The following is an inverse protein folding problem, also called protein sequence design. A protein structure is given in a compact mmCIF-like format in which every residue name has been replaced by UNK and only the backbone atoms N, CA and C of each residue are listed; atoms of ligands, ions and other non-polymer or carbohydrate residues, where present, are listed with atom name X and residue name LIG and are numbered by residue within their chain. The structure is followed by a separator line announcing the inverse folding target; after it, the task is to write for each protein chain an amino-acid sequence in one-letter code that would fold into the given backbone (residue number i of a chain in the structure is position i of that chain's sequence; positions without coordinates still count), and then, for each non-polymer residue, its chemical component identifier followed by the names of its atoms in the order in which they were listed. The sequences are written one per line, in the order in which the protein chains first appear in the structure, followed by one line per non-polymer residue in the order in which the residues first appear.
data_IF_403651358649
#
_entry.id   IF_403651358649
#
_cell.length_a   1.000
_cell.length_b   1.000
_cell.length_c   1.000
_cell.angle_alpha   90.00
_cell.angle_beta   90.00
_cell.angle_gamma   90.00
#
_symmetry.space_group_name_H-M   'P 1'
#
loop_
_entity.id
_entity.type
_entity.pdbx_description
1 polymer ?
#
# COMPACT_ATOMS: atom_id res chain seq x y z
N UNK A 1 -0.95 28.89 -2.87
CA UNK A 1 -0.77 29.43 -4.77
C UNK A 1 0.50 28.95 -5.50
N UNK A 2 1.63 29.01 -4.58
CA UNK A 2 3.01 29.05 -5.64
C UNK A 2 2.86 27.10 -5.43
N UNK A 3 2.05 26.35 -4.49
CA UNK A 3 2.80 24.98 -4.63
C UNK A 3 1.80 24.30 -5.90
N UNK A 4 0.40 24.49 -6.19
CA UNK A 4 -0.58 24.51 -7.31
C UNK A 4 0.44 25.08 -8.27
N UNK A 5 0.48 26.14 -8.96
CA UNK A 5 1.70 26.74 -9.98
C UNK A 5 2.64 25.46 -9.90
N UNK A 6 3.96 25.04 -8.45
CA UNK A 6 4.66 24.58 -9.13
C UNK A 6 4.65 23.02 -9.44
N UNK A 7 3.10 22.42 -8.90
CA UNK A 7 2.56 20.87 -9.45
C UNK A 7 2.03 21.30 -11.21
N UNK A 8 1.62 22.40 -11.01
CA UNK A 8 0.99 22.57 -12.70
C UNK A 8 2.47 22.93 -13.88
N UNK A 9 3.35 23.25 -13.23
CA UNK A 9 4.20 23.42 -13.97
C UNK A 9 5.31 22.37 -14.35
N UNK A 10 5.51 20.99 -13.62
CA UNK A 10 5.65 19.69 -13.70
C UNK A 10 4.72 19.19 -14.14
N UNK A 11 3.65 19.58 -14.29
CA UNK A 11 2.62 18.53 -15.30
C UNK A 11 2.91 18.56 -16.41
N UNK A 12 3.09 19.94 -16.95
CA UNK A 12 3.60 20.68 -17.99
C UNK A 12 4.35 20.30 -18.75
N UNK A 13 5.79 20.05 -17.76
CA UNK A 13 7.04 19.23 -18.68
C UNK A 13 7.26 18.03 -18.50
N UNK A 14 6.03 17.21 -18.89
CA UNK A 14 6.17 16.01 -19.90
C UNK A 14 6.00 15.05 -18.27
N UNK A 15 6.11 14.95 -17.06
CA UNK A 15 6.44 14.65 -15.98
C UNK A 15 5.71 13.26 -16.17
N UNK A 16 3.68 13.73 -16.41
CA UNK A 16 2.63 12.59 -16.67
C UNK A 16 2.77 11.88 -17.76
N UNK A 17 3.44 12.48 -18.63
CA UNK A 17 4.41 11.18 -20.05
C UNK A 17 5.03 10.11 -19.53
N UNK A 18 6.31 10.29 -18.73
CA UNK A 18 6.72 9.94 -18.04
C UNK A 18 6.08 8.69 -17.17
N UNK A 19 5.55 9.07 -16.37
CA UNK A 19 4.82 8.64 -15.50
C UNK A 19 3.75 7.38 -16.24
N UNK A 20 3.35 8.05 -16.97
CA UNK A 20 2.59 7.33 -17.95
C UNK A 20 3.14 5.59 -18.52
N UNK A 21 4.40 5.95 -18.65
CA UNK A 21 5.10 4.81 -19.82
C UNK A 21 5.82 4.35 -18.68
N UNK A 22 6.19 4.81 -17.46
CA UNK A 22 6.41 4.03 -16.62
C UNK A 22 5.74 2.83 -15.87
N UNK A 23 4.31 3.44 -15.58
CA UNK A 23 3.01 2.80 -15.22
C UNK A 23 2.65 1.62 -16.40
N UNK A 24 3.02 2.03 -17.60
CA UNK A 24 2.39 0.94 -18.56
C UNK A 24 3.73 -0.19 -18.64
N UNK A 25 5.07 0.06 -18.57
CA UNK A 25 5.85 -1.32 -18.53
C UNK A 25 5.52 -1.52 -16.88
N UNK A 26 5.18 -1.06 -15.61
CA UNK A 26 5.17 -1.78 -14.76
C UNK A 26 3.64 -2.43 -15.11
N UNK A 27 2.22 -2.10 -15.87
CA UNK A 27 1.52 -3.27 -15.88
C UNK A 27 1.56 -4.09 -17.12
N UNK A 28 2.63 -4.34 -17.52
CA UNK A 28 2.96 -5.55 -18.52
C UNK A 28 3.17 -6.54 -17.50
N UNK A 29 4.45 -6.13 -16.55
CA UNK A 29 4.59 -7.45 -15.53
C UNK A 29 3.46 -7.55 -15.10
N UNK A 30 2.19 -6.83 -14.44
CA UNK A 30 1.53 -6.94 -13.42
C UNK A 30 0.47 -7.68 -14.49
N UNK A 31 0.41 -7.50 -15.81
CA UNK A 31 -0.60 -8.66 -16.27
C UNK A 31 -0.18 -9.87 -16.45
N UNK A 32 1.10 -10.03 -16.51
CA UNK A 32 1.59 -11.48 -16.83
C UNK A 32 1.16 -12.40 -15.61
N UNK A 33 0.55 -11.90 -14.10
CA UNK A 33 0.62 -12.44 -12.73
C UNK A 33 -1.00 -11.46 -12.82
N UNK A 34 -1.85 -11.50 -13.68
CA UNK A 34 -2.96 -10.72 -12.84
C UNK A 34 -3.66 -11.59 -12.31
N UNK A 35 -3.95 -12.93 -12.33
CA UNK A 35 -4.77 -13.97 -11.75
C UNK A 35 -4.59 -14.19 -10.28
N UNK A 36 -3.24 -14.21 -10.44
CA UNK A 36 -2.31 -14.18 -8.48
C UNK A 36 -2.47 -12.88 -7.91
N UNK A 37 -2.52 -11.72 -9.04
CA UNK A 37 -2.49 -10.83 -8.12
C UNK A 37 -4.17 -10.25 -7.49
N UNK A 38 -4.99 -10.67 -8.73
CA UNK A 38 -6.35 -10.31 -7.98
C UNK A 38 -6.89 -11.06 -7.14
N UNK A 39 -6.21 -12.67 -6.97
CA UNK A 39 -7.07 -13.37 -5.85
C UNK A 39 -6.02 -12.84 -4.32
N UNK A 40 -4.71 -12.00 -4.52
CA UNK A 40 -4.30 -11.69 -3.49
C UNK A 40 -4.78 -10.35 -3.20
N UNK A 41 -5.59 -9.59 -4.25
CA UNK A 41 -6.83 -8.62 -3.62
C UNK A 41 -8.10 -8.82 -3.02
N UNK A 42 -8.54 -9.86 -3.57
CA UNK A 42 -9.63 -10.50 -3.02
C UNK A 42 -9.59 -11.43 -1.78
N UNK A 43 -8.15 -11.78 -1.43
CA UNK A 43 -8.14 -11.59 0.07
C UNK A 43 -7.69 -10.87 1.18
N UNK A 44 -7.26 -9.49 0.60
CA UNK A 44 -6.69 -8.43 1.12
C UNK A 44 -8.52 -8.03 1.69
N UNK A 45 -9.24 -7.62 0.18
CA UNK A 45 -10.82 -7.64 0.81
C UNK A 45 -11.23 -8.09 1.38
N UNK A 46 -11.52 -9.44 1.89
CA UNK A 46 -11.67 -10.47 2.75
C UNK A 46 -11.21 -10.46 3.70
N UNK A 47 -9.82 -10.05 4.04
CA UNK A 47 -9.08 -9.28 5.40
C UNK A 47 -9.71 -8.11 6.24
N UNK A 48 -10.15 -7.22 5.32
CA UNK A 48 -10.51 -5.73 5.31
C UNK A 48 -12.02 -5.86 5.93
N UNK A 49 -12.75 -7.05 5.20
CA UNK A 49 -14.12 -6.75 5.74
C UNK A 49 -14.48 -7.89 7.05
N UNK A 50 -13.66 -8.57 7.11
CA UNK A 50 -13.27 -9.33 8.80
C UNK A 50 -13.45 -8.22 10.02
N UNK A 51 -12.43 -7.79 9.32
CA UNK A 51 -11.77 -6.40 10.17
C UNK A 51 -13.13 -5.42 10.76
N UNK A 52 -13.71 -5.40 9.58
CA UNK A 52 -14.95 -4.36 9.93
C UNK A 52 -16.19 -4.67 10.38
N UNK A 53 -16.25 -6.41 10.31
CA UNK A 53 -16.90 -7.09 11.30
C UNK A 53 -16.80 -7.22 12.80
N UNK A 54 -15.27 -7.58 12.60
CA UNK A 54 -15.19 -7.33 14.17
C UNK A 54 -14.82 -6.13 14.93
N UNK A 55 -15.15 -4.96 14.11
CA UNK A 55 -14.94 -3.79 14.78
C UNK A 55 -16.62 -3.36 15.01
N UNK A 56 -17.71 -3.97 14.22
CA UNK A 56 -18.99 -3.95 14.64
C UNK A 56 -19.00 -4.87 16.14
N UNK A 57 -18.45 -5.97 15.79
CA UNK A 57 -18.68 -6.76 16.92
C UNK A 57 -18.17 -6.28 18.09
N UNK A 58 -17.24 -5.22 18.36
CA UNK A 58 -16.44 -5.16 19.38
C UNK A 58 -17.71 -3.75 20.07
N UNK A 59 -18.25 -3.06 19.21
CA UNK A 59 -19.72 -2.35 19.77
C UNK A 59 -20.71 -2.87 20.64
N UNK A 60 -21.43 -3.97 19.63
CA UNK A 60 -21.76 -4.94 20.53
C UNK A 60 -21.99 -5.63 21.75
N UNK A 61 -20.37 -5.29 21.91
CA UNK A 61 -19.48 -5.99 22.86
C UNK A 61 -19.61 -5.46 24.32
N UNK A 62 -19.07 -3.68 23.63
CA UNK A 62 -19.57 -2.52 24.08
C UNK A 62 -21.07 -2.26 25.02
N UNK A 63 -21.71 -1.96 24.37
CA UNK A 63 -23.18 -1.81 24.46
C UNK A 63 -23.49 -3.20 25.63
N UNK A 64 -23.17 -4.27 25.39
CA UNK A 64 -23.53 -5.70 26.44
C UNK A 64 -22.77 -5.14 27.48
N UNK A 65 -21.95 -4.84 27.57
CA UNK A 65 -20.89 -4.73 29.21
C UNK A 65 -21.45 -3.69 29.64
N UNK A 66 -22.36 -2.36 28.94
CA UNK A 66 -22.41 -1.46 29.58
C UNK A 66 -24.03 -1.85 30.22
N UNK A 67 -24.57 -2.66 29.51
CA UNK A 67 -25.68 -2.74 30.21
C UNK A 67 -27.01 -2.19 29.19
N UNK A 68 -26.49 -1.55 28.19
CA UNK A 68 -27.56 -1.13 27.21
C UNK A 68 -28.24 -1.94 26.26
N UNK A 69 -27.45 -3.30 26.29
CA UNK A 69 -27.72 -4.33 25.59
C UNK A 69 -28.02 -5.54 25.76
N UNK A 70 -28.94 -7.06 25.92
CA UNK A 70 -29.03 -8.05 26.36
C UNK A 70 -28.54 -9.40 26.16
N UNK A 71 -27.40 -8.63 24.98
CA UNK A 71 -26.53 -9.81 24.27
C UNK A 71 -25.84 -10.53 25.24
N UNK A 72 -25.47 -11.73 24.49
CA UNK A 72 -24.35 -13.06 25.40
C UNK A 72 -23.09 -12.38 25.06
N UNK A 73 -22.50 -12.07 26.08
CA UNK A 73 -21.40 -11.39 26.03
C UNK A 73 -20.30 -12.20 25.79
N UNK A 74 -20.84 -13.44 26.02
CA UNK A 74 -19.64 -14.91 25.71
C UNK A 74 -19.71 -15.12 24.20
N UNK A 75 -21.15 -15.36 23.63
CA UNK A 75 -20.88 -15.43 22.29
C UNK A 75 -20.45 -14.62 21.21
N UNK A 76 -20.61 -13.10 21.64
CA UNK A 76 -19.69 -12.25 20.98
C UNK A 76 -18.27 -11.87 20.60
N UNK A 77 -18.25 -12.36 22.24
CA UNK A 77 -15.98 -12.69 22.21
C UNK A 77 -16.00 -13.74 21.78
N UNK A 78 -16.37 -14.71 21.53
CA UNK A 78 -16.14 -15.67 20.68
C UNK A 78 -16.07 -15.36 19.07
N UNK A 79 -16.76 -14.92 19.04
CA UNK A 79 -17.50 -14.33 17.60
C UNK A 79 -15.61 -14.06 17.12
N UNK A 80 -15.72 -12.59 17.89
CA UNK A 80 -14.20 -11.59 17.94
C UNK A 80 -13.13 -12.32 17.63
N UNK A 81 -13.12 -13.52 18.44
CA UNK A 81 -11.86 -14.03 18.32
C UNK A 81 -11.85 -15.35 17.46
N UNK A 82 -12.82 -15.87 17.05
CA UNK A 82 -12.87 -16.58 15.75
C UNK A 82 -13.17 -16.02 14.27
N UNK A 83 -13.55 -14.98 14.49
CA UNK A 83 -12.85 -13.62 13.06
C UNK A 83 -11.37 -13.30 12.88
N UNK A 84 -10.51 -12.84 13.92
CA UNK A 84 -9.20 -12.41 14.70
C UNK A 84 -8.67 -14.02 13.87
N UNK A 85 -8.37 -14.91 14.85
CA UNK A 85 -7.94 -16.24 13.83
C UNK A 85 -7.72 -16.63 12.78
N UNK A 86 -9.21 -16.50 12.27
CA UNK A 86 -9.50 -16.57 10.49
C UNK A 86 -8.86 -15.08 9.90
N UNK A 87 -9.22 -14.53 10.13
CA UNK A 87 -7.91 -13.67 9.55
C UNK A 87 -6.32 -13.19 9.83
N UNK A 88 -6.02 -13.99 11.10
CA UNK A 88 -4.22 -13.75 10.58
C UNK A 88 -4.79 -14.92 9.69
N UNK A 89 -5.04 -16.49 9.82
CA UNK A 89 -5.07 -17.31 8.84
C UNK A 89 -5.11 -16.86 7.09
N UNK A 90 -6.02 -16.23 6.81
CA UNK A 90 -6.04 -15.19 5.57
C UNK A 90 -4.68 -14.22 5.08
N UNK A 91 -4.50 -13.76 6.45
CA UNK A 91 -3.43 -12.99 6.03
C UNK A 91 -2.00 -13.49 6.00
N UNK A 92 -1.54 -14.88 6.61
CA UNK A 92 -0.75 -15.25 6.51
C UNK A 92 -0.66 -15.76 4.88
N UNK A 93 -1.93 -16.69 4.22
CA UNK A 93 -1.73 -16.82 2.61
C UNK A 93 -1.45 -16.51 2.07
N UNK A 94 -2.57 -14.91 1.97
CA UNK A 94 -1.82 -13.68 1.41
C UNK A 94 -0.50 -13.51 1.49
N UNK A 95 0.49 -13.07 2.60
CA UNK A 95 1.85 -12.93 2.54
C UNK A 95 2.36 -13.52 2.01
N UNK A 96 1.71 -15.20 1.96
CA UNK A 96 2.70 -16.21 1.31
C UNK A 96 3.02 -15.86 -0.23
N UNK A 97 1.53 -15.65 -0.73
CA UNK A 97 1.48 -15.18 -2.01
C UNK A 97 2.16 -14.30 -2.81
N UNK A 98 2.11 -12.79 -1.73
CA UNK A 98 2.45 -11.78 -2.20
C UNK A 98 4.32 -12.43 -2.35
N UNK A 99 4.79 -12.99 -1.20
CA UNK A 99 6.18 -13.29 -1.48
C UNK A 99 6.67 -13.78 -2.63
N UNK A 100 5.86 -15.10 -3.16
CA UNK A 100 6.13 -15.79 -4.62
C UNK A 100 5.98 -15.26 -5.09
N UNK A 101 4.78 -13.88 -5.95
CA UNK A 101 4.78 -12.97 -6.76
C UNK A 101 5.94 -12.65 -6.83
N UNK A 102 6.16 -11.64 -5.86
CA UNK A 102 7.31 -10.67 -5.71
C UNK A 102 8.81 -11.69 -6.20
N UNK A 103 9.45 -12.15 -5.57
CA UNK A 103 10.48 -13.35 -5.82
C UNK A 103 10.59 -14.05 -7.71
N UNK A 104 9.27 -14.19 -7.86
CA UNK A 104 9.27 -14.70 -9.89
C UNK A 104 9.31 -12.87 -10.31
N UNK A 105 8.70 -11.88 -9.66
CA UNK A 105 8.96 -10.67 -10.71
C UNK A 105 10.14 -9.59 -10.46
N UNK A 106 10.62 -10.17 -9.04
CA UNK A 106 12.10 -9.61 -9.03
C UNK A 106 13.00 -10.58 -10.02
N UNK A 107 13.23 -12.12 -9.59
CA UNK A 107 13.87 -12.75 -10.91
C UNK A 107 13.61 -12.54 -12.18
N UNK A 108 12.56 -12.48 -12.62
CA UNK A 108 11.91 -12.24 -14.42
C UNK A 108 13.14 -10.33 -14.93
N UNK A 109 12.65 -9.65 -13.79
CA UNK A 109 13.39 -8.17 -14.12
C UNK A 109 14.93 -8.60 -14.01
N UNK A 110 15.33 -9.24 -13.11
CA UNK A 110 16.90 -9.14 -13.09
C UNK A 110 17.42 -9.99 -14.19
N UNK A 111 16.28 -10.67 -14.59
CA UNK A 111 17.47 -12.19 -15.66
C UNK A 111 17.10 -11.00 -16.93
N UNK A 112 16.27 -9.81 -17.32
CA UNK A 112 15.86 -9.58 -18.39
C UNK A 112 16.84 -8.06 -18.23
N UNK A 113 17.43 -7.55 -17.22
CA UNK A 113 18.32 -6.46 -17.05
C UNK A 113 19.69 -6.87 -17.48
N UNK A 114 19.77 -7.93 -16.84
CA UNK A 114 20.87 -8.93 -16.56
C UNK A 114 21.20 -9.25 -18.36
N UNK A 115 20.51 -9.73 -19.34
CA UNK A 115 20.43 -10.00 -20.14
C UNK A 115 21.10 -8.56 -20.89
N UNK A 116 20.26 -7.37 -20.81
CA UNK A 116 20.51 -6.24 -21.72
C UNK A 116 22.04 -6.00 -21.08
N UNK A 117 22.56 -6.08 -20.14
CA UNK A 117 24.13 -6.11 -19.81
C UNK A 117 24.82 -6.82 -20.32
N UNK A 118 24.77 -7.86 -20.58
CA UNK A 118 25.43 -8.83 -21.42
C UNK A 118 25.53 -8.24 -22.97
N UNK A 119 24.84 -7.88 -23.65
CA UNK A 119 24.59 -7.55 -24.98
C UNK A 119 25.10 -6.24 -25.17
N UNK A 120 24.93 -5.35 -24.24
CA UNK A 120 25.33 -3.68 -24.16
C UNK A 120 26.44 -4.08 -24.19
N UNK A 121 27.06 -2.44 -25.61
CA UNK A 121 28.44 -2.89 -25.83
C UNK A 121 29.56 -2.35 -24.47
N UNK A 122 30.51 -2.53 -25.04
CA UNK A 122 31.88 -2.22 -24.03
C UNK A 122 32.21 -0.88 -23.62
N UNK A 123 32.30 -0.28 -24.15
CA UNK A 123 32.53 0.95 -24.51
C UNK A 123 31.22 2.14 -23.40
N UNK A 124 30.10 1.67 -23.79
CA UNK A 124 28.80 2.63 -23.04
C UNK A 124 29.27 1.67 -21.17
N UNK A 125 29.37 0.69 -21.17
CA UNK A 125 29.50 -0.38 -19.88
C UNK A 125 30.84 0.55 -19.45
N UNK A 126 32.12 1.28 -19.69
CA UNK A 126 33.40 1.36 -18.84
C UNK A 126 32.92 2.85 -18.27
N UNK A 127 31.72 3.48 -18.68
CA UNK A 127 31.67 4.55 -17.65
C UNK A 127 30.87 4.06 -16.09
N UNK A 128 30.32 3.10 -16.12
CA UNK A 128 29.14 2.41 -14.69
C UNK A 128 30.55 1.38 -13.82
N UNK A 129 30.30 1.96 -12.54
CA UNK A 129 31.11 0.93 -12.01
C UNK A 129 30.62 -0.28 -11.90
N UNK A 130 31.13 -1.41 -11.57
CA UNK A 130 30.85 -2.83 -11.22
C UNK A 130 30.22 -2.84 -10.26
N UNK A 131 30.06 -2.07 -8.90
CA UNK A 131 29.39 -2.00 -7.80
C UNK A 131 27.98 -1.21 -7.58
N UNK A 132 28.20 0.07 -8.94
CA UNK A 132 26.85 0.89 -9.15
C UNK A 132 25.81 0.13 -10.00
N UNK A 133 26.68 -0.83 -10.79
CA UNK A 133 25.75 -2.10 -11.69
C UNK A 133 24.91 -3.21 -10.70
N UNK A 134 25.88 -3.51 -10.02
CA UNK A 134 24.95 -4.67 -8.85
C UNK A 134 24.41 -4.24 -7.89
N UNK A 135 24.30 -2.78 -7.61
CA UNK A 135 23.30 -2.47 -6.96
C UNK A 135 21.97 -1.85 -7.43
N UNK A 136 22.13 -1.53 -8.81
CA UNK A 136 21.02 -1.18 -9.77
C UNK A 136 20.27 -2.71 -9.86
N UNK A 137 20.90 -3.53 -10.30
CA UNK A 137 20.35 -4.87 -10.23
C UNK A 137 19.76 -5.66 -9.22
N UNK A 138 20.24 -5.89 -8.06
CA UNK A 138 19.73 -6.56 -6.75
C UNK A 138 18.94 -5.05 -5.96
N UNK A 139 18.58 -3.82 -6.19
CA UNK A 139 18.96 -3.32 -4.83
C UNK A 139 17.33 -2.23 -5.68
N UNK A 140 17.71 -1.34 -6.96
CA UNK A 140 16.77 -0.81 -7.61
C UNK A 140 15.26 -1.63 -8.36
N UNK A 141 15.75 -2.79 -9.15
CA UNK A 141 15.43 -3.94 -9.13
C UNK A 141 14.12 -4.56 -8.30
N UNK A 142 14.96 -4.81 -7.34
CA UNK A 142 13.71 -5.27 -5.72
C UNK A 142 12.70 -4.36 -5.69
N UNK A 143 13.57 -3.01 -5.48
CA UNK A 143 12.02 -1.54 -5.38
C UNK A 143 11.17 -1.44 -6.05
N UNK A 144 11.46 -1.76 -7.39
CA UNK A 144 10.22 -1.57 -8.64
C UNK A 144 9.36 -2.69 -8.25
N UNK A 145 9.83 -3.94 -8.47
CA UNK A 145 9.09 -5.27 -8.64
C UNK A 145 8.44 -5.18 -7.00
N UNK A 146 8.77 -4.88 -5.64
CA UNK A 146 7.92 -4.68 -4.77
C UNK A 146 7.38 -3.54 -4.66
N UNK A 147 7.11 -2.22 -5.73
CA UNK A 147 6.02 -1.33 -5.69
C UNK A 147 4.98 -1.52 -6.87
N UNK A 148 5.05 -2.54 -7.60
CA UNK A 148 4.84 -3.26 -8.46
C UNK A 148 3.63 -3.84 -7.81
N UNK A 149 3.47 -4.97 -6.92
CA UNK A 149 3.06 -5.74 -6.08
C UNK A 149 2.25 -5.04 -4.82
N UNK A 150 2.92 -4.29 -4.27
CA UNK A 150 2.21 -3.38 -3.22
C UNK A 150 1.26 -2.19 -3.50
N UNK A 151 1.62 -1.65 -3.94
CA UNK A 151 0.97 -0.06 -4.78
C UNK A 151 -0.47 -0.60 -5.19
N UNK A 152 -0.22 -1.37 -6.29
CA UNK A 152 -2.14 -1.57 -6.80
C UNK A 152 -2.99 -1.81 -5.64
N UNK A 153 -2.68 -3.29 -5.57
CA UNK A 153 -3.38 -3.74 -4.21
C UNK A 153 -3.52 -3.27 -3.15
N UNK A 154 -2.59 -2.30 -2.81
CA UNK A 154 -2.72 -1.41 -1.26
C UNK A 154 -3.45 -0.32 -1.28
N UNK A 155 -3.84 -0.05 -2.57
CA UNK A 155 -4.74 1.41 -3.07
C UNK A 155 -6.34 1.01 -2.77
N UNK A 156 -6.22 -0.72 -4.06
CA UNK A 156 -7.76 -0.94 -3.75
C UNK A 156 -8.66 -1.40 -2.26
N UNK A 157 -7.26 -2.20 -1.44
CA UNK A 157 -7.85 -2.80 0.18
C UNK A 157 -8.32 -1.88 1.01
N UNK A 158 -7.52 -0.37 0.91
CA UNK A 158 -7.24 0.76 1.70
C UNK A 158 -8.65 1.91 1.44
N UNK A 159 -8.81 1.20 -0.08
CA UNK A 159 -10.12 2.38 -0.71
C UNK A 159 -11.21 1.61 -0.11
N UNK A 160 -11.31 0.83 -0.07
CA UNK A 160 -12.44 -0.54 0.61
C UNK A 160 -12.96 -0.28 1.88
N UNK A 161 -11.51 -0.27 2.63
CA UNK A 161 -11.60 -0.40 4.13
C UNK A 161 -11.95 1.15 4.09
N UNK A 162 -11.62 1.89 3.57
CA UNK A 162 -12.31 3.76 3.64
C UNK A 162 -13.63 3.81 3.68
N UNK A 163 -13.97 3.10 2.47
CA UNK A 163 -15.62 3.00 2.18
C UNK A 163 -16.01 2.47 3.48
N UNK A 164 -15.59 1.37 4.12
CA UNK A 164 -16.56 0.19 5.02
C UNK A 164 -16.80 1.31 6.13
N UNK A 165 -15.40 1.88 6.32
CA UNK A 165 -15.58 2.37 7.97
C UNK A 165 -16.57 3.64 7.71
N UNK A 166 -16.34 4.56 6.57
CA UNK A 166 -17.51 5.82 6.41
C UNK A 166 -18.50 5.13 6.30
N UNK A 167 -19.40 4.66 6.03
CA UNK A 167 -20.27 3.54 5.70
C UNK A 167 -20.87 3.53 7.09
N UNK A 168 -20.17 2.77 8.20
CA UNK A 168 -20.67 2.10 9.54
C UNK A 168 -20.63 3.13 10.02
N UNK A 169 -19.66 4.44 10.35
CA UNK A 169 -20.02 5.62 11.07
C UNK A 169 -21.24 6.26 10.58
N UNK A 170 -21.34 6.63 9.23
CA UNK A 170 -22.74 7.05 8.99
C UNK A 170 -23.78 6.40 9.38
N UNK A 171 -23.63 5.11 8.99
CA UNK A 171 -25.36 4.39 9.31
C UNK A 171 -25.49 4.58 11.00
N UNK A 172 -24.25 4.62 12.06
CA UNK A 172 -24.73 4.71 13.85
C UNK A 172 -24.50 6.01 13.66
N UNK A 173 -23.88 7.51 13.26
CA UNK A 173 -23.91 8.36 13.81
C UNK A 173 -23.13 9.39 12.57
N UNK A 174 -24.23 10.16 11.93
CA UNK A 174 -23.39 10.90 10.69
C UNK A 174 -22.58 12.11 11.12
N UNK A 175 -22.96 12.70 12.78
CA UNK A 175 -22.36 13.79 13.02
C UNK A 175 -21.15 13.32 13.33
N UNK A 176 -20.82 12.13 14.26
CA UNK A 176 -19.59 11.53 13.87
C UNK A 176 -18.63 11.62 13.01
N UNK A 177 -19.34 10.98 11.51
CA UNK A 177 -18.96 10.72 10.15
C UNK A 177 -18.41 12.25 9.64
N UNK A 178 -18.95 13.18 9.84
CA UNK A 178 -18.83 14.64 9.35
C UNK A 178 -17.47 14.83 10.60
N UNK A 179 -17.39 14.86 11.53
CA UNK A 179 -16.55 15.40 12.27
C UNK A 179 -15.07 14.37 11.78
N UNK A 180 -15.23 12.98 11.44
CA UNK A 180 -13.86 12.30 10.97
C UNK A 180 -13.55 12.77 9.67
N UNK A 181 -14.41 12.95 9.06
CA UNK A 181 -13.76 13.96 7.82
C UNK A 181 -13.32 15.19 7.74
N UNK A 182 -13.88 16.09 9.20
CA UNK A 182 -13.27 17.50 8.71
C UNK A 182 -11.57 17.28 9.28
N UNK A 183 -11.81 16.24 10.48
CA UNK A 183 -10.13 15.85 10.87
C UNK A 183 -9.08 15.21 9.62
N UNK A 184 -9.74 14.90 8.68
CA UNK A 184 -8.74 14.72 7.12
C UNK A 184 -7.66 15.97 7.01
N UNK A 185 -8.03 16.64 6.56
CA UNK A 185 -7.40 17.50 5.87
C UNK A 185 -6.35 18.70 7.04
N UNK A 186 -6.94 18.53 8.56
CA UNK A 186 -5.98 18.47 9.62
C UNK A 186 -4.56 17.97 9.34
N UNK A 187 -5.35 16.41 9.91
CA UNK A 187 -4.20 15.57 9.81
C UNK A 187 -3.07 15.47 8.32
N UNK A 188 -3.37 16.05 7.08
CA UNK A 188 -2.64 16.40 6.29
C UNK A 188 -1.79 17.23 6.49
N UNK A 189 -2.39 18.79 6.53
CA UNK A 189 -1.42 19.71 7.07
C UNK A 189 -0.25 19.03 8.30
N UNK A 190 -0.81 19.06 9.36
CA UNK A 190 0.52 18.32 10.77
C UNK A 190 1.24 17.57 9.88
N UNK A 191 1.00 16.33 9.00
CA UNK A 191 1.94 15.44 8.32
C UNK A 191 2.59 15.83 7.51
N UNK A 192 2.60 16.91 6.30
CA UNK A 192 3.14 17.65 5.83
C UNK A 192 4.27 18.44 6.27
N UNK A 193 3.82 19.02 7.46
CA UNK A 193 5.01 19.78 8.38
C UNK A 193 6.31 19.73 9.44
N UNK A 194 5.62 18.05 9.78
CA UNK A 194 5.96 16.85 10.25
C UNK A 194 7.32 16.38 9.06
N UNK A 195 6.69 15.85 8.12
CA UNK A 195 7.74 15.14 6.77
C UNK A 195 8.59 16.60 6.28
N UNK A 196 8.27 17.60 6.68
CA UNK A 196 9.38 19.13 5.69
C UNK A 196 10.55 19.36 7.31
N UNK A 197 9.91 18.98 8.09
CA UNK A 197 11.23 19.12 9.58
C UNK A 197 12.04 17.72 9.50
N UNK A 198 11.37 16.40 9.45
CA UNK A 198 12.12 15.21 9.24
C UNK A 198 12.85 15.12 8.29
N UNK A 199 13.27 16.05 6.68
CA UNK A 199 13.62 16.05 5.33
C UNK A 199 14.82 16.74 5.86
N UNK A 200 14.30 17.73 6.96
CA UNK A 200 15.74 18.88 7.06
C UNK A 200 16.49 18.50 7.68
N UNK A 201 15.95 17.56 8.72
CA UNK A 201 17.12 16.76 10.00
C UNK A 201 17.56 15.98 9.11
N UNK A 202 17.23 14.97 8.19
CA UNK A 202 18.26 13.73 7.29
C UNK A 202 18.81 14.54 6.32
N UNK A 203 18.95 15.88 5.80
CA UNK A 203 19.28 16.50 4.83
C UNK A 203 20.94 16.58 6.38
N UNK A 204 20.95 17.29 7.50
CA UNK A 204 21.68 17.90 8.17
C UNK A 204 22.40 16.56 8.74
N UNK A 205 21.80 15.31 8.74
CA UNK A 205 22.83 14.21 9.31
C UNK A 205 23.24 13.54 7.70
N UNK A 206 23.62 13.51 6.87
CA UNK A 206 23.96 13.60 5.65
C UNK A 206 24.75 14.00 5.35
N UNK A 207 24.91 15.43 6.04
CA UNK A 207 26.37 16.50 6.26
C UNK A 207 27.67 16.34 6.61
N UNK A 208 27.60 15.38 7.38
CA UNK A 208 28.17 15.38 8.86
C UNK A 208 28.79 13.78 8.56
#
# INVERSE_FOLDING_TARGET
MEFIKKVITKIKDGMLQEMYEETKWMYTYAKKYKFQIVFYICLGIMTTLMGLASSVGSKYLIDAVTGQDKGNIALIAVFIIAMGLFSIGINAVTTMISAKINIKVNNEIQAEVYDKILVADWISMKEFHSGDLLNRLNGDVNTVASSILSWIPSLITRSVQFLGILAIILYYDPTMAIIALASAPVMVIVSKTLMKKLRDYNKKMRQV
#
